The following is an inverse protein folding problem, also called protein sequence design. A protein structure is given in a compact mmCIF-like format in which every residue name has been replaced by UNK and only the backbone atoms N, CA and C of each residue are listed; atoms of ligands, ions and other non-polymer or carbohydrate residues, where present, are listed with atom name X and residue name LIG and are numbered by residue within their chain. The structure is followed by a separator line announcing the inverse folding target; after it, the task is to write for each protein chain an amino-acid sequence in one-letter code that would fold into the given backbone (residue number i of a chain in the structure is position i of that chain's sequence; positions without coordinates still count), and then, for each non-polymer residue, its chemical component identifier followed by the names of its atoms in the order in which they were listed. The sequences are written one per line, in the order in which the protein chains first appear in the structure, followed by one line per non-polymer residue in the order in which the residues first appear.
data_IF_903978953509
#
_entry.id   IF_903978953509
#
_cell.length_a   1.000
_cell.length_b   1.000
_cell.length_c   1.000
_cell.angle_alpha   90.00
_cell.angle_beta   90.00
_cell.angle_gamma   90.00
#
_symmetry.space_group_name_H-M   'P 1'
#
loop_
_entity.id
_entity.type
_entity.pdbx_description
1 polymer ?
#
# COMPACT_ATOMS: atom_id res chain seq x y z
N UNK A 1 -6.67 21.40 -45.40
CA UNK A 1 -6.62 21.28 -43.81
C UNK A 1 -7.15 20.58 -43.52
N UNK A 2 -7.16 19.14 -42.99
CA UNK A 2 -8.17 18.09 -42.39
C UNK A 2 -7.48 17.20 -41.27
N UNK A 3 -7.42 17.79 -40.27
CA UNK A 3 -7.23 17.01 -38.86
C UNK A 3 -8.09 16.03 -38.62
N UNK A 4 -7.58 14.72 -39.65
CA UNK A 4 -7.81 13.69 -38.68
C UNK A 4 -7.21 13.09 -37.16
N UNK A 5 -8.20 13.06 -36.53
CA UNK A 5 -8.48 12.42 -35.27
C UNK A 5 -7.29 11.43 -34.60
N UNK A 6 -6.62 12.20 -34.06
CA UNK A 6 -5.35 11.73 -32.63
C UNK A 6 -6.10 10.59 -31.82
N UNK A 7 -6.67 9.67 -31.85
CA UNK A 7 -7.83 8.91 -30.45
C UNK A 7 -6.69 8.03 -30.03
N UNK A 8 -5.46 8.66 -28.88
CA UNK A 8 -4.31 8.05 -28.44
C UNK A 8 -5.66 7.48 -27.36
N UNK A 9 -5.26 5.83 -27.46
CA UNK A 9 -6.24 4.92 -26.57
C UNK A 9 -4.81 5.17 -25.16
N UNK A 10 -5.22 5.72 -24.18
CA UNK A 10 -4.76 5.60 -22.77
C UNK A 10 -5.18 4.39 -22.17
N UNK A 11 -4.36 3.37 -22.73
CA UNK A 11 -4.97 1.73 -21.97
C UNK A 11 -4.05 2.02 -20.89
N UNK A 12 -4.61 2.53 -19.26
CA UNK A 12 -4.31 2.15 -18.04
C UNK A 12 -3.38 1.27 -17.65
N UNK A 13 -2.19 1.54 -17.59
CA UNK A 13 -1.30 0.83 -17.23
C UNK A 13 -1.31 0.77 -15.38
N UNK A 14 -2.25 -0.34 -15.46
CA UNK A 14 -2.38 -1.29 -14.04
C UNK A 14 -1.03 -1.56 -13.65
N UNK A 15 -0.24 -0.60 -13.03
CA UNK A 15 1.39 -1.06 -12.16
C UNK A 15 0.60 -1.54 -11.59
N UNK A 16 1.03 -2.98 -11.20
CA UNK A 16 1.55 -3.61 -9.91
C UNK A 16 2.85 -3.42 -9.29
N UNK A 17 2.53 -1.83 -8.26
CA UNK A 17 3.81 -1.81 -7.98
C UNK A 17 4.83 -3.30 -7.41
N UNK A 18 5.68 -3.47 -7.90
CA UNK A 18 6.67 -4.37 -7.75
C UNK A 18 6.76 -3.70 -6.47
N UNK A 19 7.13 -5.16 -5.64
CA UNK A 19 7.54 -5.03 -4.07
C UNK A 19 8.46 -4.67 -4.04
N UNK A 20 8.61 -3.05 -3.21
CA UNK A 20 9.73 -2.45 -2.93
C UNK A 20 9.94 -1.99 -1.40
N UNK A 21 11.13 -2.41 -1.65
CA UNK A 21 12.15 -2.49 0.28
C UNK A 21 12.33 -1.20 0.09
N UNK A 22 12.26 -0.65 1.76
CA UNK A 22 12.32 0.62 2.01
C UNK A 22 12.80 0.72 3.75
N UNK A 23 13.57 1.90 3.88
CA UNK A 23 13.81 2.11 5.44
C UNK A 23 12.11 3.00 5.97
N UNK A 24 12.05 2.35 7.20
CA UNK A 24 10.77 3.28 7.89
C UNK A 24 11.57 2.83 9.28
N UNK A 25 11.12 4.23 10.11
CA UNK A 25 11.47 4.36 11.51
C UNK A 25 13.16 3.27 12.11
N UNK A 26 14.16 3.66 11.24
CA UNK A 26 14.97 3.03 11.62
C UNK A 26 15.54 1.21 11.09
N UNK A 27 14.23 0.66 10.65
CA UNK A 27 14.16 -0.53 10.34
C UNK A 27 13.39 -0.95 8.72
N UNK A 28 13.86 -1.90 8.51
CA UNK A 28 13.65 -2.53 7.05
C UNK A 28 11.99 -2.58 6.79
N UNK A 29 11.63 -2.05 5.99
CA UNK A 29 10.03 -2.70 5.26
C UNK A 29 9.69 -3.10 4.08
N UNK A 30 8.75 -3.53 3.50
CA UNK A 30 8.42 -4.25 1.82
C UNK A 30 7.59 -3.98 1.85
N UNK A 31 6.88 -3.29 0.60
CA UNK A 31 5.49 -2.68 0.54
C UNK A 31 5.08 -4.00 -0.58
N UNK A 32 4.79 -4.85 -0.12
CA UNK A 32 4.66 -6.58 -1.01
C UNK A 32 3.22 -6.19 -1.96
N UNK A 33 2.36 -5.79 -1.63
CA UNK A 33 1.34 -5.26 -2.46
C UNK A 33 0.66 -4.08 -2.35
N UNK A 34 0.41 -3.33 -3.58
CA UNK A 34 -0.27 -1.85 -3.74
C UNK A 34 -0.83 -2.38 -4.82
N UNK A 35 -2.72 -2.42 -4.46
CA UNK A 35 -3.41 -2.63 -4.99
C UNK A 35 -4.63 -1.72 -5.02
N UNK A 36 -5.00 -0.87 -6.35
CA UNK A 36 -6.26 0.24 -6.46
C UNK A 36 -7.32 -0.61 -6.93
N UNK A 37 -8.19 -0.31 -5.64
CA UNK A 37 -9.58 -0.68 -5.48
C UNK A 37 -10.71 0.42 -6.07
N UNK A 38 -12.20 0.15 -6.10
CA UNK A 38 -13.19 0.81 -6.31
C UNK A 38 -13.21 1.85 -5.59
N UNK A 39 -14.02 3.22 -5.56
CA UNK A 39 -14.19 4.15 -4.88
C UNK A 39 -13.10 5.13 -4.22
N UNK A 40 -12.20 5.22 -4.89
CA UNK A 40 -10.94 5.79 -4.42
C UNK A 40 -9.83 5.15 -3.39
N UNK A 41 -9.78 3.82 -3.37
CA UNK A 41 -9.36 3.39 -1.78
C UNK A 41 -7.91 2.63 -2.50
N UNK A 42 -7.44 2.08 -1.83
CA UNK A 42 -6.07 1.13 -1.79
C UNK A 42 -5.98 0.03 -1.15
N UNK A 43 -5.61 -1.30 -1.48
CA UNK A 43 -5.15 -2.25 -0.88
C UNK A 43 -3.99 -2.38 -0.54
N UNK A 44 -3.06 -1.95 0.96
CA UNK A 44 -1.35 -2.18 1.11
C UNK A 44 -1.11 -3.03 1.96
N UNK A 45 -0.22 -3.97 1.44
CA UNK A 45 0.64 -4.83 2.27
C UNK A 45 1.79 -4.63 2.65
N UNK A 46 2.20 -4.02 3.94
CA UNK A 46 3.57 -3.98 4.72
C UNK A 46 3.98 -5.05 5.56
N UNK A 47 5.10 -5.71 4.69
CA UNK A 47 6.12 -6.36 5.63
C UNK A 47 6.86 -5.76 6.27
N UNK A 48 7.29 -5.87 7.69
CA UNK A 48 8.36 -5.10 8.43
C UNK A 48 9.07 -6.36 8.77
N UNK A 49 10.60 -5.75 9.57
CA UNK A 49 11.00 -6.76 10.50
C UNK A 49 10.29 -6.74 11.76
N UNK A 50 11.13 -8.20 12.75
CA UNK A 50 10.62 -8.25 13.80
C UNK A 50 10.13 -7.61 14.80
N UNK A 51 10.81 -6.47 15.19
CA UNK A 51 10.97 -5.26 15.54
C UNK A 51 9.66 -4.24 15.43
N UNK A 52 8.90 -4.29 14.43
CA UNK A 52 7.24 -3.83 14.33
C UNK A 52 6.50 -4.40 14.67
N UNK A 53 5.78 -3.00 15.67
CA UNK A 53 4.71 -3.03 16.14
C UNK A 53 3.05 -2.94 15.36
N UNK A 54 1.82 -3.49 14.91
CA UNK A 54 0.83 -2.75 14.34
C UNK A 54 1.28 -1.29 14.03
N UNK A 55 1.29 -0.19 14.71
CA UNK A 55 1.27 1.24 14.71
C UNK A 55 2.09 1.72 13.63
N UNK A 56 3.97 1.55 14.32
CA UNK A 56 4.42 1.38 13.03
C UNK A 56 4.40 0.87 11.66
N UNK A 57 3.77 -0.20 11.16
CA UNK A 57 3.34 -0.48 10.33
C UNK A 57 2.16 -0.26 9.62
N UNK A 58 0.88 0.19 10.34
CA UNK A 58 0.39 1.68 10.11
C UNK A 58 0.66 2.49 9.51
N UNK A 59 1.62 3.57 10.25
CA UNK A 59 2.44 4.50 9.41
C UNK A 59 3.41 4.52 8.22
N UNK A 60 3.91 3.10 8.17
CA UNK A 60 4.14 2.69 6.48
C UNK A 60 3.08 2.81 6.21
N UNK A 61 2.19 2.11 6.15
CA UNK A 61 0.71 2.17 5.37
C UNK A 61 0.67 3.16 4.86
N UNK A 62 -0.16 3.97 6.23
CA UNK A 62 -0.15 5.65 5.48
C UNK A 62 0.98 6.72 4.74
N UNK A 63 1.96 6.10 4.79
CA UNK A 63 3.13 6.83 4.23
C UNK A 63 3.04 6.52 2.44
N UNK A 64 2.57 4.86 2.10
CA UNK A 64 2.67 4.31 1.09
C UNK A 64 1.20 5.15 0.39
N UNK A 65 0.24 4.97 1.31
CA UNK A 65 -1.05 5.94 0.87
C UNK A 65 -1.45 7.16 0.37
N UNK A 66 -0.70 7.80 1.12
CA UNK A 66 -0.56 9.35 0.27
C UNK A 66 0.66 9.18 -0.49
N UNK A 67 1.27 8.59 -0.84
CA UNK A 67 2.14 8.92 -2.12
C UNK A 67 1.01 8.32 -2.85
N UNK A 68 -0.18 7.06 -3.46
CA UNK A 68 -0.63 6.35 -4.55
C UNK A 68 -2.07 7.51 -4.52
N UNK A 69 -2.31 8.23 -3.24
CA UNK A 69 -3.39 9.04 -3.11
C UNK A 69 -2.69 10.52 -3.58
N UNK A 70 -1.69 10.60 -4.06
CA UNK A 70 -1.23 12.41 -3.90
C UNK A 70 -1.55 13.24 -3.33
N UNK A 71 -1.78 12.62 -1.67
CA UNK A 71 -2.54 13.50 -0.86
C UNK A 71 -2.57 12.95 0.34
N UNK A 72 -3.60 13.28 0.85
CA UNK A 72 -4.66 12.37 2.23
C UNK A 72 -4.88 11.10 1.94
N UNK A 73 -4.70 10.22 3.22
CA UNK A 73 -5.19 9.29 3.48
C UNK A 73 -5.23 8.68 4.32
N UNK A 74 -6.39 7.90 4.88
CA UNK A 74 -6.87 7.34 5.91
C UNK A 74 -7.13 5.70 6.04
N UNK A 75 -6.67 5.21 7.03
CA UNK A 75 -6.98 3.68 7.19
C UNK A 75 -8.61 3.36 7.30
N UNK A 76 -9.10 2.23 6.53
CA UNK A 76 -10.61 2.22 6.78
C UNK A 76 -10.28 1.01 7.94
N UNK A 77 -9.47 0.02 7.47
CA UNK A 77 -9.30 -1.30 8.33
C UNK A 77 -7.72 -1.85 8.24
N UNK A 78 -7.68 -2.36 9.16
CA UNK A 78 -6.19 -2.85 8.86
C UNK A 78 -6.10 -4.44 9.86
N UNK A 79 -5.52 -5.09 9.35
CA UNK A 79 -4.93 -6.90 9.46
C UNK A 79 -4.11 -6.99 9.55
N UNK A 80 -3.18 -7.58 10.80
CA UNK A 80 -2.06 -8.00 11.43
C UNK A 80 -2.18 -9.42 10.60
N UNK A 81 -0.87 -10.21 9.99
CA UNK A 81 -0.10 -11.49 10.31
C UNK A 81 1.38 -11.79 9.91
N UNK A 82 1.75 -12.58 9.87
CA UNK A 82 3.32 -12.71 9.59
C UNK A 82 3.42 -12.84 8.02
N UNK A 83 4.63 -13.56 7.22
CA UNK A 83 5.06 -13.23 6.17
C UNK A 83 4.72 -14.92 5.44
N UNK A 84 4.34 -15.78 6.04
CA UNK A 84 3.56 -16.75 5.21
C UNK A 84 1.98 -17.19 5.88
N UNK A 85 1.60 -16.28 7.06
CA UNK A 85 0.50 -16.27 7.60
C UNK A 85 -0.51 -15.16 7.70
N UNK A 86 -2.16 -15.31 7.44
CA UNK A 86 -2.83 -14.17 8.33
C UNK A 86 -3.15 -14.13 9.47
N UNK A 87 -1.73 -14.88 10.44
CA UNK A 87 -2.21 -14.90 11.82
C UNK A 87 -0.85 -14.33 12.94
N UNK A 88 -0.88 -13.57 13.15
CA UNK A 88 -0.02 -13.23 14.35
C UNK A 88 0.75 -13.91 14.93
N UNK A 89 0.54 -15.19 15.48
CA UNK A 89 1.11 -16.34 16.49
C UNK A 89 2.00 -17.71 15.51
N UNK A 90 1.82 -17.36 14.36
CA UNK A 90 3.27 -18.43 13.64
C UNK A 90 4.62 -17.39 14.28
N UNK A 91 5.39 -18.03 15.31
CA UNK A 91 5.74 -17.19 16.52
C UNK A 91 7.17 -16.74 16.23
N UNK A 92 7.74 -17.03 14.91
CA UNK A 92 9.25 -16.85 14.50
C UNK A 92 9.65 -16.49 12.81
N UNK A 93 7.83 -15.42 12.43
CA UNK A 93 8.00 -15.00 11.25
C UNK A 93 7.60 -13.57 11.22
N UNK A 94 8.49 -12.44 10.39
CA UNK A 94 8.40 -11.10 10.85
C UNK A 94 6.93 -11.03 10.31
N UNK A 95 6.66 -9.74 10.52
CA UNK A 95 5.03 -9.09 10.99
C UNK A 95 4.87 -8.48 9.54
N UNK A 96 3.68 -8.71 9.06
CA UNK A 96 3.15 -8.25 8.53
C UNK A 96 1.47 -7.14 8.48
N UNK A 97 1.19 -6.35 7.85
CA UNK A 97 -0.36 -5.83 7.68
C UNK A 97 -0.65 -5.37 6.66
N UNK A 98 -1.90 -5.98 6.77
CA UNK A 98 -2.38 -5.87 5.01
C UNK A 98 -4.03 -4.68 5.35
N UNK A 99 -3.42 -3.48 4.88
CA UNK A 99 -5.21 -2.82 5.19
C UNK A 99 -5.93 -2.30 4.07
N UNK A 100 -6.41 -1.85 4.20
CA UNK A 100 -7.43 -0.95 3.27
C UNK A 100 -7.40 0.79 3.40
N UNK A 101 -7.28 1.20 2.41
CA UNK A 101 -6.79 3.09 2.99
C UNK A 101 -8.21 3.41 1.63
N UNK A 102 -8.70 4.70 2.25
CA UNK A 102 -9.50 5.46 1.49
C UNK A 102 -8.37 6.58 1.11
N UNK A 103 -8.40 7.27 0.41
CA UNK A 103 -7.93 8.67 -0.21
C UNK A 103 -8.86 9.78 -0.31
N UNK A 104 -8.31 10.80 1.18
CA UNK A 104 -9.13 11.80 1.20
C UNK A 104 -8.82 12.77 0.71
N UNK A 105 -9.76 13.74 0.07
CA UNK A 105 -9.73 14.51 -1.01
C UNK A 105 -9.15 15.60 0.12
N UNK A 106 -8.07 16.71 -0.44
CA UNK A 106 -8.11 18.05 0.79
C UNK A 106 -9.21 18.75 -0.26
N UNK A 107 -10.05 19.08 1.54
CA UNK A 107 -11.35 19.81 1.21
C UNK A 107 -10.87 21.13 1.53
#
# INVERSE_FOLDING_TARGET
MNTKWMILTLVTFAVSACASMTWHEGSMIQYSQVQALENNQYQIEVMGGWDHDQAALERAVIKKARTECNGNAEIISSRMGTYFSASQYASGDAPKILSRVRCVDNS
#
